data_IF_525064192819
#
_entry.id   IF_525064192819
#
_cell.length_a   1.000
_cell.length_b   1.000
_cell.length_c   1.000
_cell.angle_alpha   90.00
_cell.angle_beta   90.00
_cell.angle_gamma   90.00
#
_symmetry.space_group_name_H-M   'P 1'
#
loop_
_entity.id
_entity.type
_entity.pdbx_description
1 polymer ?
#
# COMPACT_ATOMS: atom_id res chain seq x y z
N UNK A 1 -22.49 6.12 4.48
CA UNK A 1 -21.89 6.01 5.99
C UNK A 1 -21.08 7.39 5.30
N UNK A 2 -21.39 9.04 6.34
CA UNK A 2 -20.92 10.19 5.84
C UNK A 2 -19.25 10.13 5.85
N UNK A 3 -18.85 10.58 5.08
CA UNK A 3 -17.10 10.51 4.24
C UNK A 3 -16.69 11.76 5.30
N UNK A 4 -16.10 11.20 6.40
CA UNK A 4 -15.40 12.13 6.95
C UNK A 4 -14.69 13.38 6.69
N UNK A 5 -15.10 14.37 6.62
CA UNK A 5 -14.97 15.60 6.10
C UNK A 5 -13.71 15.88 6.90
N UNK A 6 -12.82 16.07 6.83
CA UNK A 6 -11.28 15.82 7.73
C UNK A 6 -11.50 17.17 8.20
N UNK A 7 -11.68 18.45 8.33
CA UNK A 7 -12.29 19.50 8.82
C UNK A 7 -12.70 19.57 10.11
N UNK A 8 -13.99 19.27 10.36
CA UNK A 8 -14.72 18.98 11.75
C UNK A 8 -13.99 18.29 12.25
N UNK A 9 -12.85 17.21 12.16
CA UNK A 9 -11.68 16.77 13.45
C UNK A 9 -11.10 17.41 13.53
N UNK A 10 -10.53 18.12 12.03
CA UNK A 10 -9.24 18.83 12.47
C UNK A 10 -9.51 20.09 13.40
N UNK A 11 -10.59 20.72 13.15
CA UNK A 11 -11.20 21.51 13.92
C UNK A 11 -11.45 21.58 15.35
N UNK A 12 -11.91 19.92 15.78
CA UNK A 12 -12.46 19.82 16.81
C UNK A 12 -11.01 19.58 17.65
N UNK A 13 -10.28 19.06 17.05
CA UNK A 13 -9.23 18.53 17.63
C UNK A 13 -7.87 19.84 18.07
N UNK A 14 -8.33 20.94 17.08
CA UNK A 14 -7.98 22.14 17.18
C UNK A 14 -7.94 22.90 18.82
N UNK A 15 -9.29 22.83 18.69
CA UNK A 15 -10.24 23.17 19.91
C UNK A 15 -9.79 22.81 21.09
N UNK A 16 -9.67 21.21 21.21
CA UNK A 16 -9.05 20.37 22.28
C UNK A 16 -7.84 20.73 22.36
N UNK A 17 -7.43 21.22 21.55
CA UNK A 17 -5.79 21.51 21.72
C UNK A 17 -4.55 20.18 21.22
N UNK A 18 -5.32 19.63 20.88
CA UNK A 18 -4.26 18.05 20.94
C UNK A 18 -3.51 18.39 19.20
N UNK A 19 -3.41 19.84 18.88
CA UNK A 19 -2.66 20.20 17.79
C UNK A 19 -2.10 21.04 18.11
N UNK A 20 -0.97 21.48 17.72
CA UNK A 20 -0.05 22.27 18.36
C UNK A 20 -0.62 23.70 17.06
N UNK A 21 -0.97 24.59 17.72
CA UNK A 21 -1.66 26.13 17.64
C UNK A 21 0.08 27.13 17.30
N UNK A 22 0.91 26.98 17.57
CA UNK A 22 2.07 27.95 16.29
C UNK A 22 2.21 27.18 15.42
N UNK A 23 1.81 25.59 14.28
CA UNK A 23 2.43 24.98 13.48
C UNK A 23 0.91 25.69 12.13
N UNK A 24 -0.24 26.09 12.73
CA UNK A 24 -1.48 25.91 11.73
C UNK A 24 -1.89 27.10 12.10
N UNK A 25 -1.45 28.23 11.41
CA UNK A 25 -2.11 29.32 11.00
C UNK A 25 -3.50 29.39 10.95
N UNK A 26 -4.87 29.70 11.37
CA UNK A 26 -6.05 29.62 11.47
C UNK A 26 -7.02 28.84 10.28
N UNK A 27 -7.52 28.15 10.65
CA UNK A 27 -7.84 26.65 10.05
C UNK A 27 -8.71 27.27 9.04
N UNK A 28 -9.69 28.64 10.10
CA UNK A 28 -10.79 29.24 8.89
C UNK A 28 -10.14 29.66 7.54
N UNK A 29 -8.93 30.64 7.91
CA UNK A 29 -7.77 30.89 6.42
C UNK A 29 -7.64 30.06 5.29
N UNK A 30 -7.17 28.61 5.82
CA UNK A 30 -7.13 27.87 5.14
C UNK A 30 -7.86 26.82 4.18
N UNK A 31 -8.82 27.11 4.99
CA UNK A 31 -10.56 26.48 4.34
C UNK A 31 -11.10 27.45 3.67
N UNK A 32 -10.61 28.74 3.66
CA UNK A 32 -11.45 29.83 2.54
C UNK A 32 -10.16 30.30 1.71
N UNK A 33 -9.16 30.17 1.96
CA UNK A 33 -8.28 30.15 0.74
C UNK A 33 -7.87 29.60 -0.34
N UNK A 34 -7.25 30.09 -1.42
CA UNK A 34 -6.72 28.90 -2.48
C UNK A 34 -6.56 27.49 -2.05
N UNK A 35 -6.14 27.32 -0.87
CA UNK A 35 -5.39 26.07 -0.50
C UNK A 35 -6.66 25.00 -0.31
N UNK A 36 -8.03 25.49 0.47
CA UNK A 36 -9.24 24.92 0.75
C UNK A 36 -9.63 24.42 -0.62
N UNK A 37 -10.28 25.56 -1.75
CA UNK A 37 -10.48 25.06 -2.68
C UNK A 37 -9.64 24.43 -3.59
N UNK A 38 -8.43 23.94 -3.85
CA UNK A 38 -7.95 23.11 -4.08
C UNK A 38 -8.29 22.05 -3.88
N UNK A 39 -7.88 21.73 -2.55
CA UNK A 39 -8.59 20.11 -1.71
C UNK A 39 -9.77 19.92 -1.82
N UNK A 40 -10.84 21.05 -1.76
CA UNK A 40 -11.55 20.04 -2.82
C UNK A 40 -11.99 19.84 -3.91
N UNK A 41 -11.58 20.27 -5.13
CA UNK A 41 -11.83 20.41 -6.21
C UNK A 41 -10.69 19.11 -6.43
N UNK A 42 -9.80 18.95 -5.25
CA UNK A 42 -8.94 17.30 -5.57
C UNK A 42 -10.08 16.27 -5.07
N UNK A 43 -10.49 16.52 -3.90
CA UNK A 43 -11.52 15.65 -3.76
C UNK A 43 -12.33 15.11 -4.70
N UNK A 44 -13.26 16.11 -5.60
CA UNK A 44 -14.46 15.76 -6.16
C UNK A 44 -13.81 14.93 -7.65
N UNK A 45 -12.45 15.03 -7.69
CA UNK A 45 -11.28 14.63 -8.93
C UNK A 45 -10.92 13.22 -8.32
N UNK A 46 -11.01 12.73 -7.15
CA UNK A 46 -9.96 11.90 -6.36
C UNK A 46 -10.74 11.42 -5.17
N UNK A 47 -12.22 11.11 -5.44
CA UNK A 47 -13.38 10.43 -4.31
C UNK A 47 -12.23 9.38 -3.20
N UNK A 48 -12.61 9.76 -1.61
CA UNK A 48 -11.97 8.66 -1.17
C UNK A 48 -12.16 7.20 -1.60
N UNK A 49 -11.43 6.32 -1.56
CA UNK A 49 -11.66 4.76 -1.65
C UNK A 49 -13.07 4.03 -0.59
N UNK A 50 -14.00 4.49 -0.79
CA UNK A 50 -15.16 3.40 0.15
C UNK A 50 -14.38 1.66 0.32
N UNK A 51 -14.59 1.17 -1.10
CA UNK A 51 -14.10 -0.36 -0.95
C UNK A 51 -13.11 -0.41 -1.56
N UNK A 52 -11.87 -0.79 -0.59
CA UNK A 52 -10.35 -1.43 -0.77
C UNK A 52 -10.18 -2.11 -2.03
N UNK A 53 -10.92 -3.29 -1.92
CA UNK A 53 -11.50 -4.92 -2.55
C UNK A 53 -11.57 -4.55 -3.91
N UNK A 54 -13.01 -3.22 -4.52
CA UNK A 54 -13.43 -2.90 -5.89
C UNK A 54 -12.46 -1.39 -6.07
N UNK A 55 -11.83 -1.02 -5.40
CA UNK A 55 -10.99 0.08 -5.88
C UNK A 55 -9.42 -0.91 -6.44
N UNK A 56 -9.21 -2.01 -5.95
CA UNK A 56 -7.87 -2.59 -6.35
C UNK A 56 -8.09 -3.49 -6.97
N UNK A 57 -9.79 -3.77 -7.55
CA UNK A 57 -9.99 -5.15 -8.42
C UNK A 57 -8.98 -5.12 -9.83
N UNK A 58 -8.67 -4.00 -10.42
CA UNK A 58 -7.99 -4.03 -11.93
C UNK A 58 -6.45 -4.77 -11.28
N UNK A 59 -5.76 -4.62 -10.34
CA UNK A 59 -4.53 -5.85 -10.04
C UNK A 59 -5.30 -7.05 -9.89
N UNK A 60 -4.43 -7.63 -10.88
CA UNK A 60 -4.35 -9.17 -11.27
C UNK A 60 -4.21 -10.20 -10.56
N UNK A 61 -3.83 -9.88 -9.12
CA UNK A 61 -4.44 -10.84 -8.07
C UNK A 61 -5.97 -10.97 -7.57
N UNK A 62 -6.67 -9.90 -7.73
CA UNK A 62 -8.17 -9.48 -6.99
C UNK A 62 -9.37 -9.62 -7.84
N UNK A 63 -9.04 -9.74 -9.13
CA UNK A 63 -9.86 -9.86 -10.01
C UNK A 63 -9.80 -11.70 -10.49
N UNK A 64 -10.90 -11.79 -10.23
CA UNK A 64 -11.32 -13.50 -10.95
C UNK A 64 -10.69 -13.51 -12.32
N UNK A 65 -9.51 -14.18 -12.32
CA UNK A 65 -8.16 -14.23 -13.41
C UNK A 65 -9.55 -14.73 -14.85
N UNK A 66 -9.13 -14.26 -15.83
CA UNK A 66 -10.33 -15.26 -16.85
C UNK A 66 -9.30 -16.38 -16.98
N UNK A 67 -8.62 -16.86 -16.79
CA UNK A 67 -8.32 -18.23 -16.53
C UNK A 67 -8.92 -18.97 -15.38
N UNK A 68 -9.29 -18.40 -14.01
CA UNK A 68 -10.16 -18.64 -12.88
C UNK A 68 -12.18 -18.89 -13.66
N UNK A 69 -12.58 -17.94 -14.21
CA UNK A 69 -13.60 -18.06 -14.39
C UNK A 69 -13.46 -19.30 -16.00
N UNK A 70 -12.54 -19.09 -16.69
CA UNK A 70 -12.75 -20.21 -17.96
C UNK A 70 -12.40 -22.04 -16.97
N UNK A 71 -11.77 -21.83 -16.38
CA UNK A 71 -11.28 -22.80 -15.57
C UNK A 71 -13.11 -23.40 -14.71
N UNK A 72 -13.97 -22.33 -13.85
CA UNK A 72 -14.81 -22.77 -13.60
C UNK A 72 -16.00 -23.25 -14.75
N UNK A 73 -15.56 -22.52 -15.91
CA UNK A 73 -16.23 -23.07 -17.24
C UNK A 73 -16.08 -24.68 -17.41
N UNK A 74 -15.37 -24.98 -16.92
CA UNK A 74 -15.04 -26.37 -17.36
C UNK A 74 -14.30 -26.09 -18.75
N UNK A 75 -13.65 -25.48 -18.67
CA UNK A 75 -12.76 -25.20 -20.69
C UNK A 75 -11.07 -25.59 -20.13
N UNK A 76 -10.40 -25.74 -19.18
CA UNK A 76 -9.28 -26.43 -18.93
C UNK A 76 -9.52 -26.97 -18.35
N UNK A 77 -8.60 -28.68 -18.69
CA UNK A 77 -8.43 -30.03 -18.30
C UNK A 77 -7.49 -29.53 -17.21
N UNK A 78 -7.53 -30.08 -15.89
CA UNK A 78 -6.45 -30.59 -15.23
C UNK A 78 -5.44 -31.61 -15.37
N UNK A 79 -4.64 -30.91 -16.55
CA UNK A 79 -3.08 -31.70 -16.67
C UNK A 79 -2.36 -30.71 -15.58
N UNK A 80 -2.95 -31.96 -14.09
CA UNK A 80 -1.94 -32.27 -13.45
C UNK A 80 -0.75 -33.18 -13.95
N UNK A 81 -0.03 -32.75 -14.57
CA UNK A 81 1.67 -33.14 -15.01
C UNK A 81 2.47 -32.40 -14.80
N UNK A 82 3.31 -31.93 -14.33
CA UNK A 82 4.41 -32.35 -13.15
C UNK A 82 4.93 -31.94 -11.98
N UNK A 83 5.71 -33.09 -11.52
CA UNK A 83 5.73 -32.88 -10.04
C UNK A 83 6.81 -31.56 -9.80
N UNK A 84 6.25 -30.57 -9.34
CA UNK A 84 6.98 -28.99 -8.83
C UNK A 84 6.60 -29.54 -7.69
N UNK A 85 8.13 -29.94 -7.42
CA UNK A 85 8.53 -30.09 -5.82
C UNK A 85 8.59 -28.57 -5.28
N UNK A 86 7.98 -27.83 -3.97
CA UNK A 86 8.11 -26.73 -3.99
C UNK A 86 9.54 -26.03 -3.50
N UNK A 87 9.67 -24.83 -4.83
CA UNK A 87 11.18 -24.43 -4.31
C UNK A 87 11.62 -24.07 -3.25
N UNK A 88 12.71 -25.01 -3.12
CA UNK A 88 13.06 -24.55 -1.01
C UNK A 88 14.12 -23.25 -1.49
N UNK A 89 13.86 -22.23 -1.10
CA UNK A 89 14.93 -21.02 -1.46
C UNK A 89 16.18 -21.12 -0.26
N UNK A 90 17.50 -21.37 -1.38
CA UNK A 90 18.80 -21.43 0.15
C UNK A 90 18.30 -20.40 1.12
N UNK A 91 19.00 -20.33 2.21
CA UNK A 91 19.12 -19.33 2.94
C UNK A 91 19.80 -18.15 2.98
N UNK A 92 18.60 -17.16 3.08
CA UNK A 92 19.44 -15.47 2.68
C UNK A 92 20.69 -15.17 3.51
N UNK A 93 22.06 -14.87 2.96
CA UNK A 93 22.94 -14.17 3.63
C UNK A 93 22.42 -12.92 4.09
N UNK A 94 22.63 -12.33 5.32
CA UNK A 94 22.13 -10.75 5.44
C UNK A 94 23.52 -10.39 5.40
N UNK A 95 23.27 -8.63 4.46
CA UNK A 95 24.70 -8.24 4.13
C UNK A 95 26.06 -7.72 5.36
N UNK A 96 24.99 -8.03 6.54
CA UNK A 96 26.16 -7.62 7.54
C UNK A 96 26.87 -9.17 8.25
N UNK A 97 26.31 -10.30 7.76
CA UNK A 97 26.36 -11.64 8.23
C UNK A 97 28.03 -11.62 8.08
N UNK A 98 28.61 -12.89 8.85
CA UNK A 98 29.74 -13.62 8.28
C UNK A 98 29.42 -14.22 6.81
N UNK A 99 30.66 -13.90 6.14
CA UNK A 99 30.38 -14.35 4.76
C UNK A 99 30.91 -15.89 4.88
N UNK A 100 30.04 -16.85 4.11
CA UNK A 100 29.96 -17.96 4.05
C UNK A 100 30.94 -18.53 3.05
N UNK A 101 31.85 -18.04 2.85
CA UNK A 101 33.20 -18.24 2.24
C UNK A 101 34.33 -18.44 3.36
N UNK A 102 34.16 -18.20 4.95
CA UNK A 102 35.30 -18.38 5.65
C UNK A 102 36.39 -17.27 6.12
N UNK A 103 35.98 -16.45 5.40
CA UNK A 103 37.01 -15.14 5.40
C UNK A 103 36.82 -14.46 6.49
N UNK A 104 35.97 -14.80 7.59
CA UNK A 104 35.75 -13.66 8.76
C UNK A 104 35.06 -12.04 8.41
N UNK A 105 34.78 -11.69 7.35
CA UNK A 105 34.64 -10.45 6.92
C UNK A 105 33.11 -10.57 6.93
N UNK A 106 32.35 -9.41 6.87
CA UNK A 106 31.04 -9.31 6.63
C UNK A 106 30.34 -9.76 5.22
N UNK A 107 29.30 -9.67 4.92
CA UNK A 107 29.26 -10.48 3.41
C UNK A 107 29.30 -9.25 2.66
N UNK A 108 28.91 -7.91 2.77
CA UNK A 108 29.01 -6.90 2.23
C UNK A 108 30.38 -6.15 1.93
N UNK A 109 31.36 -6.98 2.79
CA UNK A 109 32.89 -6.71 2.39
C UNK A 109 33.26 -7.46 1.73
N UNK A 110 32.76 -8.72 1.42
CA UNK A 110 33.46 -10.30 1.14
C UNK A 110 32.60 -10.29 -0.25
N UNK A 111 31.86 -11.53 -0.28
CA UNK A 111 31.23 -12.13 -1.27
C UNK A 111 30.03 -11.28 -2.23
N UNK A 112 29.69 -10.40 -0.87
CA UNK A 112 28.72 -9.18 -1.16
C UNK A 112 28.52 -7.86 -1.52
N UNK A 113 30.10 -7.71 -2.28
CA UNK A 113 30.53 -6.56 -3.05
C UNK A 113 29.96 -6.63 -4.29
#
# INVERSE_FOLDING_TARGET
>A
MELLSVFPYLRTASEEGLIDQELIVEIDEVEKGKRGSWTERMQDRNPPITDVAEATRWWGFWGQSKAQELARQGMFEDTASDSVLPYIAPPKVGRNDPCPCGSGKKFKKCCGK
#
